data_IF_963504648332
#
_entry.id   IF_963504648332
#
_cell.length_a   1.000
_cell.length_b   1.000
_cell.length_c   1.000
_cell.angle_alpha   90.00
_cell.angle_beta   90.00
_cell.angle_gamma   90.00
#
_symmetry.space_group_name_H-M   'P 1'
#
loop_
_entity.id
_entity.type
_entity.pdbx_description
1 polymer ?
#
# COMPACT_ATOMS: atom_id res chain seq x y z
N UNK A 1 -11.07 -26.35 -39.08
CA UNK A 1 -9.67 -25.41 -39.61
C UNK A 1 -9.52 -24.39 -38.35
N UNK A 2 -8.08 -24.97 -37.55
CA UNK A 2 -8.15 -24.45 -35.74
C UNK A 2 -6.65 -23.71 -36.51
N UNK A 3 -7.16 -22.28 -35.95
CA UNK A 3 -5.67 -21.66 -36.53
C UNK A 3 -5.03 -20.90 -34.71
N UNK A 4 -4.78 -21.61 -34.20
CA UNK A 4 -4.01 -21.24 -32.81
C UNK A 4 -2.48 -20.31 -33.70
N UNK A 5 -3.10 -18.77 -33.14
CA UNK A 5 -2.13 -17.68 -33.26
C UNK A 5 -1.04 -17.96 -32.14
N UNK A 6 0.10 -18.63 -31.77
CA UNK A 6 0.85 -18.18 -31.05
C UNK A 6 1.61 -16.81 -30.28
N UNK A 7 0.90 -16.27 -29.99
CA UNK A 7 1.61 -14.85 -29.34
C UNK A 7 2.64 -15.33 -28.20
N UNK A 8 3.83 -15.76 -28.76
CA UNK A 8 5.09 -15.41 -27.98
C UNK A 8 5.54 -13.80 -28.19
N UNK A 9 5.43 -13.51 -27.20
CA UNK A 9 5.67 -11.89 -26.62
C UNK A 9 6.99 -12.08 -26.57
N UNK A 10 8.20 -11.76 -27.17
CA UNK A 10 9.60 -12.17 -27.03
C UNK A 10 9.82 -10.69 -26.77
N UNK A 11 10.43 -10.06 -25.33
CA UNK A 11 11.00 -9.06 -24.87
C UNK A 11 12.53 -8.81 -26.02
N UNK A 12 12.76 -8.55 -26.77
CA UNK A 12 13.68 -9.02 -27.75
C UNK A 12 15.20 -7.77 -27.13
N UNK A 13 14.80 -6.85 -26.41
CA UNK A 13 15.87 -6.09 -25.91
C UNK A 13 15.44 -5.17 -24.38
N UNK A 14 16.40 -4.85 -23.89
CA UNK A 14 16.69 -3.81 -22.64
C UNK A 14 15.93 -2.86 -22.46
N UNK A 15 14.90 -2.35 -23.05
CA UNK A 15 14.69 -0.80 -23.23
C UNK A 15 12.83 -0.31 -23.20
N UNK A 16 12.45 -1.39 -23.45
CA UNK A 16 11.04 -1.09 -23.18
C UNK A 16 9.94 -2.03 -22.97
N UNK A 17 9.11 -2.13 -21.72
CA UNK A 17 7.86 -2.63 -22.21
C UNK A 17 6.81 -2.34 -21.73
N UNK A 18 5.97 -2.19 -23.00
CA UNK A 18 4.85 -1.59 -23.02
C UNK A 18 3.71 -2.15 -22.93
N UNK A 19 2.75 -2.41 -21.76
CA UNK A 19 1.55 -2.66 -21.35
C UNK A 19 1.92 -4.22 -20.71
N UNK A 20 1.64 -3.90 -19.37
CA UNK A 20 1.30 -5.34 -18.42
C UNK A 20 2.34 -6.61 -18.73
N UNK A 21 3.61 -6.32 -19.69
CA UNK A 21 4.89 -7.66 -19.54
C UNK A 21 5.35 -8.00 -17.98
N UNK A 22 5.56 -9.05 -18.03
CA UNK A 22 6.37 -9.31 -16.80
C UNK A 22 7.94 -9.20 -17.13
N UNK A 23 9.08 -8.67 -16.14
CA UNK A 23 10.08 -8.97 -16.65
C UNK A 23 10.50 -10.13 -16.57
N UNK A 24 12.04 -10.50 -17.77
CA UNK A 24 12.86 -11.61 -17.41
C UNK A 24 13.34 -12.17 -16.15
N UNK A 25 12.94 -13.74 -15.92
CA UNK A 25 13.98 -13.69 -14.71
C UNK A 25 15.60 -13.33 -14.11
N UNK A 26 15.84 -12.44 -13.10
CA UNK A 26 16.88 -12.13 -13.05
C UNK A 26 16.90 -10.14 -12.76
N UNK A 27 15.45 -9.76 -13.36
CA UNK A 27 15.61 -8.59 -12.66
C UNK A 27 14.03 -8.07 -12.40
N UNK A 28 14.47 -6.67 -12.22
CA UNK A 28 13.30 -5.92 -11.61
C UNK A 28 12.51 -4.71 -12.46
N UNK A 29 11.60 -4.56 -12.43
CA UNK A 29 10.90 -3.62 -13.19
C UNK A 29 10.69 -2.16 -11.87
N UNK A 30 11.58 -1.35 -12.30
CA UNK A 30 11.45 0.45 -12.15
C UNK A 30 10.99 0.89 -13.04
N UNK A 31 10.55 2.22 -13.13
CA UNK A 31 10.33 3.58 -13.57
C UNK A 31 10.01 2.78 -15.17
N UNK A 32 9.04 1.98 -15.81
CA UNK A 32 8.92 0.77 -16.73
C UNK A 32 10.23 -0.16 -17.35
N UNK A 33 10.95 0.10 -17.11
CA UNK A 33 12.01 -0.76 -17.50
C UNK A 33 12.75 -1.84 -16.24
N UNK A 34 13.16 -2.80 -16.55
CA UNK A 34 13.52 -4.54 -16.53
C UNK A 34 15.12 -4.38 -15.97
N UNK A 35 15.37 -3.90 -14.65
CA UNK A 35 17.19 -3.50 -14.32
C UNK A 35 17.46 -4.99 -13.71
N UNK A 36 18.57 -5.08 -14.20
CA UNK A 36 19.16 -6.50 -13.59
C UNK A 36 19.57 -6.41 -12.33
N UNK A 37 19.12 -7.56 -11.24
CA UNK A 37 19.63 -7.76 -10.03
C UNK A 37 20.99 -7.47 -9.46
N UNK A 38 22.10 -7.92 -10.47
CA UNK A 38 23.72 -8.45 -10.25
C UNK A 38 24.00 -6.46 -10.07
N UNK A 39 24.14 -5.79 -8.80
CA UNK A 39 23.90 -4.23 -8.42
C UNK A 39 24.44 -3.66 -7.10
N UNK A 40 23.63 -4.80 -6.22
CA UNK A 40 24.06 -4.76 -4.80
C UNK A 40 25.21 -5.20 -4.10
N UNK A 41 26.64 -4.50 -4.82
CA UNK A 41 27.88 -4.46 -4.44
C UNK A 41 27.62 -4.01 -3.01
N UNK A 42 27.82 -4.75 -2.03
CA UNK A 42 28.60 -5.30 -0.57
C UNK A 42 29.45 -3.36 -0.33
N UNK A 43 29.21 -2.44 0.15
CA UNK A 43 29.90 -1.71 0.81
C UNK A 43 30.59 -1.68 1.88
N UNK A 44 31.31 -2.24 2.27
CA UNK A 44 32.22 -2.26 3.21
C UNK A 44 33.04 -2.88 4.05
N UNK A 45 33.78 -3.81 4.09
CA UNK A 45 34.39 -4.46 5.27
C UNK A 45 35.82 -4.63 3.88
N UNK A 46 36.74 -3.73 4.46
CA UNK A 46 38.34 -4.11 3.89
C UNK A 46 39.08 -4.75 5.12
N UNK A 47 39.60 -6.05 4.97
CA UNK A 47 40.57 -6.66 5.44
C UNK A 47 41.45 -7.06 4.44
N UNK A 48 42.70 -6.72 4.28
CA UNK A 48 43.85 -6.67 3.31
C UNK A 48 44.54 -7.51 4.90
N UNK A 49 44.95 -8.87 4.07
CA UNK A 49 46.01 -10.06 4.97
C UNK A 49 46.09 -10.68 3.67
N UNK A 50 47.57 -11.27 3.21
CA UNK A 50 47.64 -12.27 2.70
C UNK A 50 48.04 -13.62 3.33
N UNK A 51 47.26 -14.64 3.36
CA UNK A 51 47.64 -16.21 3.72
C UNK A 51 49.14 -16.16 3.42
N UNK A 52 50.28 -16.50 4.02
CA UNK A 52 51.19 -17.37 3.69
C UNK A 52 51.91 -18.62 4.29
N UNK A 53 51.68 -19.66 4.24
CA UNK A 53 52.74 -20.69 4.52
C UNK A 53 52.70 -21.03 6.08
N UNK A 54 51.86 -22.86 5.89
CA UNK A 54 52.68 -23.21 7.09
C UNK A 54 53.69 -24.12 6.64
N UNK A 55 55.21 -24.72 6.99
CA UNK A 55 56.00 -25.42 6.74
C UNK A 55 55.56 -26.31 7.74
N UNK A 56 55.35 -27.92 7.56
CA UNK A 56 55.89 -29.34 8.44
C UNK A 56 57.30 -29.07 8.91
N UNK A 57 56.90 -30.28 10.11
CA UNK A 57 57.59 -30.76 10.82
C UNK A 57 58.58 -30.06 12.13
N UNK A 58 58.30 -29.59 13.43
CA UNK A 58 59.49 -30.38 14.36
C UNK A 58 58.73 -30.69 15.55
N UNK A 59 59.15 -32.41 16.03
CA UNK A 59 59.34 -32.75 17.46
C UNK A 59 59.66 -32.08 18.22
N UNK A 60 60.18 -31.78 19.73
CA UNK A 60 59.36 -33.13 20.94
C UNK A 60 58.83 -32.29 22.06
N UNK A 61 58.18 -32.50 23.15
CA UNK A 61 58.85 -33.42 24.21
C UNK A 61 57.37 -33.39 25.24
N UNK A 62 57.22 -34.78 25.79
CA UNK A 62 57.11 -35.14 26.69
C UNK A 62 55.71 -34.79 27.79
N UNK A 63 54.71 -35.86 27.68
CA UNK A 63 54.27 -36.69 28.93
C UNK A 63 52.96 -37.53 28.71
N UNK A 64 53.85 -38.29 29.05
CA UNK A 64 52.63 -39.97 28.67
C UNK A 64 52.14 -39.75 30.20
N UNK A 65 50.82 -39.80 30.49
CA UNK A 65 50.42 -41.12 31.31
C UNK A 65 48.92 -42.01 31.21
N UNK A 66 49.20 -43.13 30.71
CA UNK A 66 48.45 -44.15 30.94
C UNK A 66 46.81 -44.26 31.23
N UNK A 67 45.98 -44.75 30.97
CA UNK A 67 44.93 -45.44 31.67
C UNK A 67 43.62 -45.10 32.39
N UNK A 68 42.64 -45.05 31.23
CA UNK A 68 41.17 -46.09 31.73
C UNK A 68 40.48 -46.39 30.64
N UNK A 69 40.02 -47.27 30.19
CA UNK A 69 38.85 -47.46 29.42
C UNK A 69 37.94 -47.74 30.46
N UNK A 70 37.37 -47.03 30.87
CA UNK A 70 35.85 -47.83 30.98
C UNK A 70 34.60 -47.78 30.28
N UNK A 71 34.19 -48.85 30.13
CA UNK A 71 33.01 -49.16 28.88
C UNK A 71 31.36 -49.06 30.22
N UNK A 72 31.25 -47.96 30.10
CA UNK A 72 30.43 -47.22 30.95
C UNK A 72 28.42 -46.79 29.77
N UNK A 73 28.34 -47.49 29.28
CA UNK A 73 26.57 -46.57 28.69
C UNK A 73 26.14 -45.22 28.50
N UNK A 74 26.38 -44.26 27.90
CA UNK A 74 25.80 -43.01 28.11
C UNK A 74 24.07 -43.35 27.63
N UNK A 75 23.02 -43.12 28.52
CA UNK A 75 22.11 -43.12 28.45
C UNK A 75 21.58 -42.17 26.72
N UNK A 76 20.82 -42.68 26.05
CA UNK A 76 20.47 -42.07 24.53
C UNK A 76 20.15 -40.31 25.19
N UNK A 77 20.87 -39.74 24.33
CA UNK A 77 21.12 -38.33 24.28
C UNK A 77 19.78 -37.56 24.05
N UNK A 78 18.75 -37.51 25.23
CA UNK A 78 17.58 -36.17 24.63
C UNK A 78 18.60 -34.82 24.40
N UNK A 79 18.88 -35.01 23.01
CA UNK A 79 20.11 -33.31 22.74
C UNK A 79 19.06 -33.61 21.05
N UNK A 80 17.84 -33.02 20.49
CA UNK A 80 17.55 -32.15 19.55
C UNK A 80 16.78 -31.48 19.93
N UNK A 81 16.72 -30.97 20.76
CA UNK A 81 16.27 -29.17 20.88
C UNK A 81 17.14 -28.22 21.45
N UNK A 82 18.36 -28.37 21.22
CA UNK A 82 19.25 -26.80 20.98
C UNK A 82 20.36 -27.08 19.75
N UNK A 83 19.59 -26.56 18.84
CA UNK A 83 20.20 -25.16 17.62
C UNK A 83 19.11 -24.92 17.12
N UNK A 84 17.92 -23.96 17.29
CA UNK A 84 17.06 -23.19 16.57
C UNK A 84 17.38 -21.86 18.02
N UNK A 85 18.42 -21.25 16.89
CA UNK A 85 18.36 -19.64 17.46
C UNK A 85 17.06 -18.92 17.50
N UNK A 86 16.05 -19.47 18.60
CA UNK A 86 14.49 -18.51 18.62
C UNK A 86 15.08 -17.60 19.42
N UNK A 87 15.70 -16.76 19.57
CA UNK A 87 15.70 -15.10 20.10
C UNK A 87 15.01 -14.34 19.95
N UNK A 88 14.10 -14.88 18.62
CA UNK A 88 12.82 -13.71 18.18
C UNK A 88 11.35 -14.78 18.43
N UNK A 89 11.75 -15.80 19.23
CA UNK A 89 9.96 -15.46 20.00
C UNK A 89 9.58 -14.80 20.74
N UNK A 90 9.42 -13.13 20.44
CA UNK A 90 8.98 -12.76 20.90
C UNK A 90 7.40 -12.97 21.67
N UNK A 91 6.66 -12.22 21.38
CA UNK A 91 4.86 -12.74 22.51
C UNK A 91 4.01 -13.58 21.74
N UNK A 92 4.70 -13.79 20.87
CA UNK A 92 3.93 -14.89 19.74
C UNK A 92 4.05 -16.67 19.76
N UNK A 93 5.62 -16.61 20.04
CA UNK A 93 6.12 -18.28 19.92
C UNK A 93 6.31 -18.29 18.46
N UNK A 94 6.09 -20.18 18.32
CA UNK A 94 5.86 -20.29 16.44
C UNK A 94 4.74 -19.95 16.52
N UNK A 95 5.05 -19.45 15.01
CA UNK A 95 3.76 -19.15 14.20
C UNK A 95 3.38 -19.96 12.56
N UNK A 96 2.71 -20.08 12.40
CA UNK A 96 1.56 -20.69 11.61
C UNK A 96 2.34 -20.62 10.38
N UNK A 97 2.74 -21.89 9.41
CA UNK A 97 2.89 -21.31 7.55
C UNK A 97 1.83 -20.43 7.29
N UNK A 98 0.63 -20.41 7.67
CA UNK A 98 -0.29 -19.27 7.50
C UNK A 98 -0.48 -17.76 7.20
N UNK A 99 0.26 -17.57 8.56
CA UNK A 99 0.30 -16.65 9.07
C UNK A 99 2.07 -16.36 9.64
N UNK A 100 2.87 -16.54 9.13
CA UNK A 100 4.43 -16.81 9.15
C UNK A 100 5.03 -15.43 9.83
N UNK A 101 4.45 -14.37 10.18
CA UNK A 101 4.97 -13.08 10.89
C UNK A 101 4.18 -13.03 12.57
N UNK A 102 5.40 -12.54 13.53
CA UNK A 102 5.17 -12.56 14.36
C UNK A 102 4.78 -10.58 14.62
N UNK A 103 3.45 -9.96 15.01
CA UNK A 103 3.51 -8.42 15.32
C UNK A 103 3.83 -8.79 17.05
N UNK A 104 4.96 -8.39 17.22
CA UNK A 104 5.24 -8.19 18.86
C UNK A 104 4.63 -7.02 19.13
N UNK A 105 3.51 -5.92 18.56
CA UNK A 105 2.78 -5.32 19.22
C UNK A 105 1.75 -5.80 19.27
N UNK A 106 1.24 -6.68 18.82
CA UNK A 106 -0.53 -7.33 18.92
C UNK A 106 -0.42 -8.75 19.48
N UNK A 107 1.35 -8.90 19.97
CA UNK A 107 1.06 -10.61 20.43
C UNK A 107 0.86 -12.00 19.54
N UNK A 108 0.40 -11.51 18.50
CA UNK A 108 0.11 -12.31 17.59
C UNK A 108 0.77 -12.93 15.93
N UNK A 109 0.07 -13.66 15.69
CA UNK A 109 0.84 -14.25 14.09
C UNK A 109 0.27 -13.78 13.46
N UNK A 110 0.93 -13.07 12.32
CA UNK A 110 -0.09 -12.16 10.99
C UNK A 110 0.45 -12.92 9.72
N UNK A 111 -0.57 -12.78 8.46
CA UNK A 111 0.18 -12.50 7.16
C UNK A 111 0.76 -11.56 6.78
N UNK A 112 0.96 -9.88 7.08
CA UNK A 112 1.70 -9.13 6.84
C UNK A 112 1.82 -8.31 8.03
N UNK A 113 3.14 -7.38 7.49
CA UNK A 113 3.29 -6.09 8.64
C UNK A 113 3.35 -5.17 7.96
N UNK A 114 3.67 -3.86 8.23
CA UNK A 114 4.07 -2.95 7.93
C UNK A 114 4.92 -3.08 6.56
N UNK A 115 5.59 -3.56 7.30
CA UNK A 115 7.37 -3.52 7.10
C UNK A 115 7.77 -4.59 5.98
N UNK A 116 6.61 -6.09 6.20
CA UNK A 116 6.63 -6.70 5.36
C UNK A 116 6.02 -7.23 4.28
N UNK A 117 4.79 -6.09 3.50
CA UNK A 117 3.96 -6.19 3.01
C UNK A 117 4.09 -6.73 1.45
N UNK A 118 5.11 -7.34 1.50
CA UNK A 118 5.34 -8.59 0.23
C UNK A 118 5.29 -9.71 0.07
N UNK A 119 5.46 -9.76 1.87
CA UNK A 119 4.26 -11.04 1.92
C UNK A 119 3.40 -11.57 1.50
N UNK A 120 2.51 -10.50 0.77
CA UNK A 120 1.06 -10.74 0.33
C UNK A 120 1.35 -11.01 -1.30
N UNK A 121 2.37 -11.23 -1.75
CA UNK A 121 2.45 -11.58 -3.32
C UNK A 121 2.04 -10.87 -4.59
N UNK A 122 1.84 -9.47 -3.97
CA UNK A 122 1.25 -8.59 -4.68
C UNK A 122 -0.10 -7.79 -4.34
N UNK A 123 -0.98 -8.41 -3.36
CA UNK A 123 -1.91 -7.82 -2.76
C UNK A 123 -1.15 -6.62 -1.15
N UNK A 124 -2.33 -5.97 -1.30
CA UNK A 124 -2.43 -5.16 -0.20
C UNK A 124 -2.65 -5.96 1.55
N UNK A 125 -1.59 -5.54 2.27
CA UNK A 125 -1.57 -5.41 3.94
C UNK A 125 -2.62 -4.94 4.47
N UNK A 126 -3.82 -5.05 4.90
CA UNK A 126 -4.37 -4.48 5.98
C UNK A 126 -4.22 -4.38 7.49
N UNK A 127 -2.75 -3.21 7.57
CA UNK A 127 -2.43 -2.93 8.45
C UNK A 127 -2.48 -3.60 9.66
N UNK A 128 -4.39 -2.95 9.91
CA UNK A 128 -5.10 -2.73 11.00
C UNK A 128 -5.22 -4.47 11.79
N UNK A 129 -6.04 -5.42 10.97
CA UNK A 129 -5.71 -6.58 11.08
C UNK A 129 -5.06 -7.93 10.77
N UNK A 130 -3.88 -7.38 10.02
CA UNK A 130 -2.81 -8.24 9.93
C UNK A 130 -3.01 -9.00 9.00
N UNK A 131 -3.74 -8.88 7.76
CA UNK A 131 -4.53 -9.98 6.88
C UNK A 131 -3.68 -9.36 5.57
N UNK A 132 -3.63 -9.88 4.71
CA UNK A 132 -3.49 -10.11 3.26
C UNK A 132 -4.68 -9.75 2.36
N UNK A 133 -4.75 -8.97 1.36
CA UNK A 133 -6.42 -8.58 1.26
C UNK A 133 -6.31 -9.09 -0.34
N UNK A 134 -7.92 -8.91 -0.81
CA UNK A 134 -7.68 -9.32 -2.23
C UNK A 134 -7.22 -8.06 -3.42
N UNK A 135 -7.03 -6.81 -2.47
CA UNK A 135 -6.93 -5.70 -3.38
C UNK A 135 -5.32 -5.42 -4.26
N UNK A 136 -5.92 -4.40 -4.85
CA UNK A 136 -3.92 -3.89 -5.77
C UNK A 136 -3.91 -2.13 -5.13
N UNK A 137 -2.23 -2.50 -5.07
CA UNK A 137 -2.63 -1.27 -5.04
C UNK A 137 -2.54 0.29 -6.40
N UNK A 138 -3.08 1.30 -6.08
CA UNK A 138 -3.64 2.21 -7.05
C UNK A 138 -4.94 1.82 -7.62
N UNK A 139 -6.03 1.29 -7.01
CA UNK A 139 -6.74 1.29 -7.73
C UNK A 139 -8.33 2.03 -6.91
N UNK A 140 -7.87 2.34 -5.76
CA UNK A 140 -9.08 3.11 -5.10
C UNK A 140 -8.56 4.77 -5.72
N UNK A 141 -9.56 5.48 -6.21
CA UNK A 141 -9.56 6.96 -6.77
C UNK A 141 -10.34 7.52 -5.45
N UNK A 142 -9.73 8.92 -5.55
CA UNK A 142 -10.34 9.44 -4.56
C UNK A 142 -12.01 9.67 -3.87
N UNK A 143 -12.15 9.81 -2.78
CA UNK A 143 -13.73 9.03 -1.84
C UNK A 143 -13.84 8.11 -2.28
N UNK A 144 -13.20 7.03 -2.49
CA UNK A 144 -13.56 5.74 -2.88
C UNK A 144 -13.03 5.03 -1.14
N UNK A 145 -13.62 3.66 -0.89
CA UNK A 145 -13.54 3.75 0.14
C UNK A 145 -11.72 2.74 0.31
N UNK A 146 -10.85 2.35 0.88
CA UNK A 146 -9.54 2.15 1.12
C UNK A 146 -9.41 0.97 2.43
N UNK A 147 -8.35 0.63 2.59
CA UNK A 147 -7.92 -0.41 3.65
C UNK A 147 -6.58 -0.04 4.00
N UNK A 148 -5.94 0.34 2.77
CA UNK A 148 -4.00 0.47 3.14
C UNK A 148 -3.98 2.23 2.15
N UNK A 149 -3.02 2.68 3.07
CA UNK A 149 -2.44 4.22 2.01
C UNK A 149 -2.25 3.78 0.35
N UNK A 150 -1.56 2.48 0.34
CA UNK A 150 -0.90 1.90 -1.12
C UNK A 150 -2.30 1.48 -2.13
N UNK A 151 -3.27 1.24 -1.81
CA UNK A 151 -4.75 0.97 -1.94
C UNK A 151 -5.50 2.66 -3.03
N UNK A 152 -4.48 3.78 -2.43
CA UNK A 152 -5.37 4.78 -3.15
C UNK A 152 -4.36 4.72 -4.32
N UNK A 153 -5.10 5.96 -5.47
CA UNK A 153 -3.93 6.38 -6.62
C UNK A 153 -3.17 7.36 -5.96
N UNK A 154 -1.82 7.21 -7.22
CA UNK A 154 -0.68 7.89 -6.24
C UNK A 154 -0.93 9.20 -6.45
N UNK A 155 -0.47 9.69 -5.06
CA UNK A 155 -0.53 11.39 -4.37
C UNK A 155 -1.50 11.22 -3.43
N UNK A 156 -2.12 10.15 -2.97
CA UNK A 156 -3.23 9.98 -2.36
C UNK A 156 -3.43 9.02 -1.02
N UNK A 157 -4.27 9.23 -0.12
CA UNK A 157 -3.71 8.49 1.04
C UNK A 157 -5.41 7.63 1.97
N UNK A 158 -5.45 6.80 2.56
CA UNK A 158 -6.01 6.42 2.75
C UNK A 158 -6.33 7.05 4.51
N UNK A 159 -7.68 7.65 4.90
CA UNK A 159 -7.93 8.34 6.09
C UNK A 159 -9.22 8.11 6.32
N UNK A 160 -9.84 8.36 7.60
CA UNK A 160 -10.87 8.54 8.11
C UNK A 160 -11.59 9.65 7.71
N UNK A 161 -12.59 9.23 6.48
CA UNK A 161 -13.46 10.58 6.18
C UNK A 161 -14.25 11.72 7.77
N UNK A 162 -13.96 12.64 7.27
CA UNK A 162 -14.39 13.66 8.87
C UNK A 162 -15.79 13.56 8.68
N UNK A 163 -16.98 13.30 7.97
CA UNK A 163 -18.04 13.20 7.49
C UNK A 163 -18.76 12.07 8.25
N UNK A 164 -18.50 10.71 7.78
CA UNK A 164 -18.41 9.06 8.11
C UNK A 164 -17.75 8.67 9.16
N UNK A 165 -16.92 9.11 8.85
CA UNK A 165 -15.37 8.16 9.85
C UNK A 165 -14.71 6.91 9.17
N UNK A 166 -15.88 6.69 7.33
CA UNK A 166 -15.14 5.68 7.04
C UNK A 166 -13.76 5.85 6.32
N UNK A 167 -12.89 5.20 6.53
CA UNK A 167 -11.78 4.77 5.63
C UNK A 167 -11.37 5.45 4.33
N UNK A 168 -11.39 6.30 3.43
CA UNK A 168 -11.62 7.44 2.01
C UNK A 168 -10.01 7.48 1.34
N UNK A 169 -9.70 7.49 0.35
CA UNK A 169 -8.68 8.24 0.03
C UNK A 169 -9.29 9.63 -0.42
N UNK A 170 -8.11 10.48 -0.32
CA UNK A 170 -7.67 11.80 0.12
C UNK A 170 -6.21 12.38 -0.43
N UNK A 171 -6.65 13.11 -1.72
CA UNK A 171 -5.45 13.66 -1.52
C UNK A 171 -4.28 14.46 -0.65
N UNK A 172 -2.85 14.22 -0.91
CA UNK A 172 -2.14 14.16 0.37
C UNK A 172 -1.75 15.62 -0.16
N UNK A 173 -1.44 16.97 0.95
CA UNK A 173 -1.25 18.43 0.59
C UNK A 173 -0.08 18.41 -0.51
N UNK A 174 0.67 17.87 -0.35
CA UNK A 174 1.97 18.10 -1.03
C UNK A 174 2.61 16.64 -1.92
N UNK A 175 1.65 16.26 -2.63
CA UNK A 175 1.32 15.46 -3.60
C UNK A 175 1.36 16.48 -5.20
N UNK A 176 1.96 15.49 -5.79
CA UNK A 176 3.16 15.86 -7.20
C UNK A 176 2.83 14.60 -8.42
N UNK A 177 2.04 14.42 -9.10
CA UNK A 177 0.91 15.71 -9.89
C UNK A 177 0.11 15.43 -8.42
N UNK A 178 -0.69 16.50 -8.18
CA UNK A 178 -2.27 16.70 -7.27
C UNK A 178 -1.85 18.42 -6.49
N UNK A 179 -2.35 18.53 -5.49
CA UNK A 179 -2.50 19.78 -5.16
C UNK A 179 -1.11 20.56 -4.68
N UNK A 180 0.33 19.92 -4.78
CA UNK A 180 1.32 20.77 -4.91
C UNK A 180 1.80 21.58 -3.94
N UNK A 181 1.22 21.12 -2.74
CA UNK A 181 1.18 22.10 -1.38
C UNK A 181 0.11 23.30 -1.23
N UNK A 182 -1.10 22.69 -2.03
CA UNK A 182 -2.20 23.87 -1.85
C UNK A 182 -3.66 23.06 -2.51
N UNK A 183 -3.87 22.88 -1.00
CA UNK A 183 -5.46 22.08 -1.41
C UNK A 183 -6.48 22.88 -2.07
N UNK A 184 -6.35 24.68 -2.11
CA UNK A 184 -7.82 25.13 -2.35
C UNK A 184 -7.37 25.41 -4.02
N UNK A 185 -6.04 25.81 -4.20
CA UNK A 185 -5.68 26.01 -5.80
C UNK A 185 -5.25 24.39 -6.57
N UNK A 186 -4.92 23.70 -6.10
CA UNK A 186 -4.46 22.49 -6.89
C UNK A 186 -5.37 21.03 -6.79
N UNK A 187 -6.03 21.56 -6.12
CA UNK A 187 -7.04 20.11 -5.66
C UNK A 187 -8.17 20.03 -6.19
N UNK A 188 -8.93 20.58 -6.20
CA UNK A 188 -10.73 21.05 -6.68
C UNK A 188 -11.32 19.74 -7.25
N UNK A 189 -12.40 19.17 -6.29
CA UNK A 189 -13.22 20.19 -5.42
C UNK A 189 -13.11 20.02 -4.18
N UNK A 190 -11.71 18.95 -3.65
CA UNK A 190 -10.36 19.26 -2.34
C UNK A 190 -10.10 19.80 -1.97
N UNK A 191 -10.69 21.09 -1.84
CA UNK A 191 -10.47 22.27 -1.35
C UNK A 191 -9.43 22.41 0.44
N UNK A 192 -9.97 21.78 1.21
CA UNK A 192 -9.98 21.79 2.56
C UNK A 192 -8.75 20.93 2.95
N UNK A 193 -8.14 21.84 3.79
CA UNK A 193 -6.96 21.07 4.77
C UNK A 193 -7.19 20.26 5.89
N UNK A 194 -6.70 19.04 6.29
CA UNK A 194 -6.94 18.29 7.02
C UNK A 194 -5.80 17.46 8.02
N UNK A 195 -5.61 18.04 9.06
CA UNK A 195 -4.47 17.12 9.59
C UNK A 195 -5.26 15.45 10.18
N UNK A 196 -4.82 14.42 9.36
CA UNK A 196 -5.12 13.72 10.02
C UNK A 196 -3.74 11.98 9.82
N UNK A 197 -4.52 10.81 10.48
CA UNK A 197 -3.34 9.57 10.31
C UNK A 197 -4.11 8.83 9.49
N UNK A 198 -3.07 8.34 8.64
CA UNK A 198 -3.74 7.32 7.67
C UNK A 198 -3.96 6.16 8.37
N UNK A 199 -4.68 5.13 7.45
CA UNK A 199 -5.14 3.77 7.86
C UNK A 199 -3.86 3.26 8.41
N UNK A 200 -2.73 3.65 7.80
CA UNK A 200 -1.56 2.73 7.95
C UNK A 200 -0.64 3.62 9.12
N UNK A 201 -1.38 4.27 10.00
CA UNK A 201 -0.66 5.21 11.16
C UNK A 201 0.61 6.40 11.01
N UNK A 202 0.42 6.72 9.54
CA UNK A 202 1.18 7.71 8.90
C UNK A 202 0.42 8.99 9.56
N UNK A 203 1.38 10.55 10.06
CA UNK A 203 0.35 11.34 9.98
C UNK A 203 0.94 12.29 8.70
N UNK A 204 -0.18 12.46 8.34
CA UNK A 204 -0.58 13.09 7.00
C UNK A 204 -1.37 13.92 7.12
N UNK A 205 -1.22 15.30 6.18
CA UNK A 205 -2.41 16.57 5.82
C UNK A 205 -3.10 16.52 4.70
N UNK A 206 -4.03 16.28 4.42
CA UNK A 206 -4.47 15.73 3.47
C UNK A 206 -5.67 17.01 2.88
N UNK A 207 -6.21 16.86 1.19
CA UNK A 207 -7.04 17.81 0.85
C UNK A 207 -8.33 17.18 1.22
N UNK A 208 -9.19 17.54 1.72
CA UNK A 208 -11.04 16.97 1.64
C UNK A 208 -11.57 17.85 0.87
N UNK A 209 -12.78 17.55 1.15
CA UNK A 209 -14.21 18.13 0.24
C UNK A 209 -14.18 19.41 1.29
N UNK A 210 -14.72 20.87 0.70
CA UNK A 210 -14.96 22.08 1.54
C UNK A 210 -16.47 22.18 2.37
N UNK A 211 -17.13 21.49 1.25
CA UNK A 211 -18.14 21.62 1.95
C UNK A 211 -19.65 20.67 1.30
N UNK A 212 -18.77 19.27 0.60
CA UNK A 212 -19.63 18.68 0.33
C UNK A 212 -18.94 16.96 1.05
N UNK A 213 -19.52 15.93 1.46
CA UNK A 213 -18.73 15.13 1.73
C UNK A 213 -18.64 13.87 0.68
N UNK A 214 -18.04 12.93 1.14
CA UNK A 214 -17.56 11.73 -0.13
C UNK A 214 -18.51 11.12 -0.64
N UNK A 215 -19.46 10.79 0.18
CA UNK A 215 -20.93 10.14 -0.41
C UNK A 215 -21.53 11.08 -1.34
N UNK A 216 -21.38 12.23 -0.94
CA UNK A 216 -22.27 13.31 -1.90
C UNK A 216 -21.65 13.50 -3.58
N UNK A 217 -20.07 13.69 -3.09
CA UNK A 217 -18.96 13.46 -4.29
C UNK A 217 -19.37 12.60 -5.44
N UNK A 218 -19.43 11.15 -4.67
CA UNK A 218 -19.61 9.91 -5.35
C UNK A 218 -21.07 9.87 -6.28
N UNK A 219 -22.03 10.18 -5.14
CA UNK A 219 -23.35 10.58 -5.85
C UNK A 219 -23.27 11.60 -7.23
N UNK A 220 -22.86 12.54 -6.95
CA UNK A 220 -22.26 13.20 -8.50
C UNK A 220 -21.61 12.35 -9.63
N UNK A 221 -20.23 12.17 -9.05
CA UNK A 221 -19.91 11.30 -10.22
C UNK A 221 -20.18 9.99 -11.12
N UNK A 222 -21.13 9.56 -10.25
CA UNK A 222 -22.25 8.48 -10.89
C UNK A 222 -23.26 8.60 -11.19
N UNK A 223 -23.79 9.92 -11.41
CA UNK A 223 -24.83 11.29 -11.90
C UNK A 223 -25.99 10.44 -11.36
N UNK A 224 -25.92 10.03 -9.96
CA UNK A 224 -27.30 9.43 -9.39
C UNK A 224 -28.39 10.26 -9.39
N UNK A 225 -29.62 9.65 -10.03
CA UNK A 225 -31.16 10.39 -10.09
C UNK A 225 -31.42 10.53 -8.98
N UNK A 226 -32.26 11.71 -8.32
CA UNK A 226 -32.88 12.02 -7.26
C UNK A 226 -34.26 12.35 -7.25
N UNK A 227 -34.78 12.51 -6.68
CA UNK A 227 -36.47 12.98 -6.69
C UNK A 227 -36.60 14.25 -5.45
N UNK A 228 -35.44 14.17 -4.06
CA UNK A 228 -35.29 15.14 -3.00
C UNK A 228 -34.13 14.92 -2.44
N UNK A 229 -33.81 16.72 -2.30
CA UNK A 229 -32.43 16.32 -1.84
C UNK A 229 -31.88 15.21 -0.51
N UNK A 230 -32.47 14.79 -0.05
CA UNK A 230 -32.11 13.90 0.76
C UNK A 230 -31.82 12.93 0.08
N UNK A 231 -32.26 12.46 -1.05
CA UNK A 231 -31.42 11.21 -2.01
C UNK A 231 -29.98 11.55 -2.25
N UNK A 232 -29.53 12.54 -1.68
CA UNK A 232 -27.72 13.03 -2.46
C UNK A 232 -26.97 13.00 -0.88
N UNK A 233 -25.92 12.70 -1.06
CA UNK A 233 -25.18 12.68 0.09
C UNK A 233 -25.54 11.91 1.30
N UNK A 234 -24.89 12.75 2.40
CA UNK A 234 -25.41 12.34 3.91
C UNK A 234 -26.83 12.91 4.53
N UNK A 235 -27.75 13.43 3.51
CA UNK A 235 -28.58 14.28 4.36
C UNK A 235 -28.67 15.23 5.18
N UNK A 236 -27.55 16.05 5.23
CA UNK A 236 -27.13 16.68 5.95
C UNK A 236 -26.70 17.97 5.11
N UNK A 237 -26.99 18.32 3.72
CA UNK A 237 -26.76 19.58 2.95
C UNK A 237 -25.80 19.87 2.21
N UNK A 238 -25.00 19.11 2.42
CA UNK A 238 -23.79 18.23 1.33
C UNK A 238 -24.43 17.96 0.03
N UNK A 239 -25.27 18.05 -0.33
CA UNK A 239 -25.17 17.59 -1.80
C UNK A 239 -26.78 18.65 -2.28
N UNK A 240 -27.07 18.81 -3.43
CA UNK A 240 -28.29 19.01 -4.47
C UNK A 240 -28.79 18.31 -5.13
N UNK A 241 -30.39 17.88 -5.39
CA UNK A 241 -30.97 17.70 -6.21
C UNK A 241 -31.49 18.45 -7.15
N UNK A 242 -30.73 18.28 -8.53
CA UNK A 242 -30.62 19.67 -9.13
C UNK A 242 -30.84 19.31 -10.93
N UNK A 243 -32.01 19.67 -11.40
CA UNK A 243 -32.37 19.32 -13.13
C UNK A 243 -30.73 19.52 -14.02
N UNK A 244 -30.31 17.86 -14.42
CA UNK A 244 -29.33 17.73 -14.99
C UNK A 244 -29.85 18.46 -16.47
N UNK A 245 -30.36 19.00 -17.12
CA UNK A 245 -30.50 19.52 -18.40
C UNK A 245 -32.35 20.64 -18.17
N UNK A 246 -31.51 21.43 -17.31
CA UNK A 246 -33.09 22.40 -17.53
C UNK A 246 -33.64 22.93 -18.60
N UNK A 247 -34.76 22.34 -18.96
CA UNK A 247 -35.56 22.26 -20.39
C UNK A 247 -36.27 21.24 -20.97
N UNK A 248 -35.61 20.02 -20.28
CA UNK A 248 -35.63 18.67 -21.19
C UNK A 248 -36.42 18.30 -20.32
N UNK A 249 -36.87 18.23 -19.32
CA UNK A 249 -37.72 17.36 -18.29
C UNK A 249 -37.38 16.92 -17.15
N UNK A 250 -37.61 16.49 -15.91
CA UNK A 250 -37.60 15.90 -14.54
C UNK A 250 -36.49 14.87 -14.90
N UNK A 251 -35.21 14.74 -15.53
CA UNK A 251 -33.69 13.97 -15.25
C UNK A 251 -33.36 14.98 -13.82
N UNK A 252 -33.65 15.07 -12.94
CA UNK A 252 -32.56 15.33 -11.61
C UNK A 252 -31.70 14.60 -11.17
N UNK A 253 -30.47 15.09 -11.23
CA UNK A 253 -29.51 14.46 -10.12
C UNK A 253 -28.90 14.61 -9.25
N UNK A 254 -28.17 14.29 -8.59
CA UNK A 254 -26.84 14.74 -7.63
C UNK A 254 -25.92 15.88 -7.79
N UNK A 255 -25.89 16.69 -7.30
CA UNK A 255 -24.70 17.70 -7.83
C UNK A 255 -24.00 17.99 -6.15
N UNK A 256 -22.75 17.59 -6.06
CA UNK A 256 -22.05 18.28 -4.43
C UNK A 256 -22.54 19.97 -4.53
N UNK A 257 -22.57 20.29 -3.13
CA UNK A 257 -23.19 21.76 -2.36
C UNK A 257 -21.76 22.71 -2.68
N UNK A 258 -22.12 23.59 -3.24
CA UNK A 258 -20.96 24.87 -3.49
C UNK A 258 -21.25 26.31 -2.81
N UNK A 259 -20.48 26.75 -2.94
CA UNK A 259 -20.42 28.62 -2.46
C UNK A 259 -19.99 29.12 -3.25
N UNK A 260 -18.62 28.69 -4.03
CA UNK A 260 -17.60 29.43 -4.63
C UNK A 260 -17.38 28.41 -5.90
N UNK A 261 -16.94 29.24 -7.13
CA UNK A 261 -16.35 27.32 -8.01
C UNK A 261 -14.90 26.62 -7.61
N UNK A 262 -14.46 26.85 -6.38
CA UNK A 262 -13.41 26.14 -5.47
C UNK A 262 -14.03 24.62 -5.34
N UNK A 263 -15.19 24.83 -5.11
CA UNK A 263 -15.79 23.66 -4.28
C UNK A 263 -16.37 22.63 -5.50
N UNK A 264 -16.67 22.85 -6.84
CA UNK A 264 -16.81 22.56 -7.81
C UNK A 264 -15.45 21.89 -8.22
N UNK A 265 -15.77 20.51 -9.13
CA UNK A 265 -15.08 20.03 -9.55
C UNK A 265 -14.15 20.93 -11.50
N UNK A 266 -13.33 20.41 -12.11
CA UNK A 266 -12.75 21.44 -12.85
C UNK A 266 -13.70 20.94 -14.08
N UNK A 267 -14.07 22.15 -14.88
CA UNK A 267 -15.10 22.87 -15.90
C UNK A 267 -16.07 22.76 -15.68
N UNK A 268 -16.60 22.63 -14.11
CA UNK A 268 -17.83 23.08 -13.39
C UNK A 268 -18.00 24.10 -12.74
N UNK A 269 -19.61 25.02 -12.96
CA UNK A 269 -19.01 26.02 -11.83
C UNK A 269 -20.48 26.07 -10.76
N UNK A 270 -20.03 26.82 -9.92
CA UNK A 270 -21.10 26.87 -8.41
C UNK A 270 -21.97 28.00 -9.12
N UNK A 271 -23.17 27.85 -9.20
CA UNK A 271 -24.70 28.45 -9.56
C UNK A 271 -24.95 28.57 -8.09
N UNK A 272 -24.99 29.98 -7.24
CA UNK A 272 -24.74 30.56 -6.66
C UNK A 272 -26.69 30.91 -5.87
N UNK A 273 -27.15 30.52 -6.60
CA UNK A 273 -28.72 30.57 -6.95
C UNK A 273 -29.34 29.51 -6.13
N UNK A 274 -28.41 28.20 -6.17
CA UNK A 274 -28.70 27.27 -6.34
C UNK A 274 -27.97 26.21 -5.40
N UNK A 275 -26.96 26.86 -4.91
CA UNK A 275 -25.74 26.45 -3.99
C UNK A 275 -25.09 25.09 -4.50
N UNK A 276 -25.50 24.68 -5.86
CA UNK A 276 -25.49 23.62 -6.91
C UNK A 276 -24.11 23.73 -7.74
N UNK A 277 -23.06 22.61 -8.12
CA UNK A 277 -22.38 22.55 -8.94
C UNK A 277 -22.86 22.22 -10.91
N UNK A 278 -22.85 23.36 -11.90
CA UNK A 278 -23.47 22.53 -13.14
C UNK A 278 -22.12 22.86 -14.22
N UNK A 279 -22.28 22.53 -14.61
CA UNK A 279 -21.71 22.51 -16.29
C UNK A 279 -21.80 23.66 -17.10
#
# INVERSE_FOLDING_TARGET
MRTASLFACLCLTLSACSGGAACPEGTFRRGGRCEPLDGIRDSGVSDAGPDAGLPDGAALDGAVLDGAATDGALPDDASTARDASFDDAGACGVCPETRPLCDATRGECVECTRDDAAACGGFLCDTRTGDCTDRFAGTADLCAPCVADAECVEGASCVADPDDGAARCHWREDADPGPAGSCPDGARPFGAPLDATSVDGAAVRVCTLARSSCVAYLDYLAAETCAVADDCGLATGDARCVDADPGAGESLRCSVACVTAADCPSGVSCVAAMGACQP
#
